data_IF_214284356658
#
_entry.id   IF_214284356658
#
_cell.length_a   1.000
_cell.length_b   1.000
_cell.length_c   1.000
_cell.angle_alpha   90.00
_cell.angle_beta   90.00
_cell.angle_gamma   90.00
#
_symmetry.space_group_name_H-M   'P 1'
#
loop_
_entity.id
_entity.type
_entity.pdbx_description
1 polymer ?
#
# COMPACT_ATOMS: atom_id res chain seq x y z
N UNK A 1 8.11 3.80 -0.29
CA UNK A 1 6.97 4.47 -0.05
C UNK A 1 5.65 3.81 -0.83
N UNK A 2 4.60 3.80 0.16
CA UNK A 2 3.37 3.33 -0.59
C UNK A 2 2.22 4.22 -0.80
N UNK A 3 1.66 3.44 -2.20
CA UNK A 3 0.27 3.95 -2.64
C UNK A 3 -1.15 3.34 -2.56
N UNK A 4 -1.25 3.30 -0.90
CA UNK A 4 -2.45 1.80 -1.12
C UNK A 4 -3.82 2.90 -0.80
N UNK A 5 -4.62 2.25 -1.88
CA UNK A 5 -6.00 3.50 -1.96
C UNK A 5 -7.28 2.31 -2.37
N UNK A 6 -8.13 2.76 -2.13
CA UNK A 6 -9.38 1.82 -2.67
C UNK A 6 -10.04 2.02 -3.57
N UNK A 7 -9.89 0.84 -4.95
CA UNK A 7 -9.55 0.85 -5.47
C UNK A 7 -11.64 0.90 -6.39
N UNK A 8 -12.34 0.89 -5.53
CA UNK A 8 -13.37 1.37 -5.14
C UNK A 8 -13.97 1.84 -4.34
N UNK A 9 -15.69 1.84 -4.23
CA UNK A 9 -16.49 2.72 -2.96
C UNK A 9 -16.65 1.40 -2.24
N UNK A 10 -15.94 1.66 -0.79
CA UNK A 10 -15.70 0.39 0.20
C UNK A 10 -17.19 1.38 1.17
N UNK A 11 -18.20 -0.21 1.33
CA UNK A 11 -18.93 0.48 2.90
C UNK A 11 -18.08 0.52 3.92
N UNK A 12 -18.66 0.96 4.98
CA UNK A 12 -17.76 1.79 5.58
C UNK A 12 -16.82 0.38 7.14
N UNK A 13 -17.26 -0.58 6.90
CA UNK A 13 -16.66 -1.65 7.61
C UNK A 13 -15.59 -2.38 7.20
N UNK A 14 -15.67 -2.32 5.93
CA UNK A 14 -14.44 -2.85 5.05
C UNK A 14 -13.52 -1.67 4.85
N UNK A 15 -14.13 -0.10 4.94
CA UNK A 15 -13.23 1.23 4.68
C UNK A 15 -12.21 1.10 6.20
N UNK A 16 -13.02 0.83 7.15
CA UNK A 16 -12.20 0.66 8.48
C UNK A 16 -11.23 -0.61 8.66
N UNK A 17 -11.80 -1.30 7.94
CA UNK A 17 -10.77 -2.58 8.14
C UNK A 17 -9.17 -2.41 6.86
N UNK A 18 -9.70 -1.76 6.00
CA UNK A 18 -8.17 -1.66 4.96
C UNK A 18 -7.96 -0.09 5.41
N UNK A 19 -8.10 0.44 5.99
CA UNK A 19 -7.90 1.57 6.45
C UNK A 19 -6.55 0.88 8.04
N UNK A 20 -7.23 0.05 8.47
CA UNK A 20 -6.62 -0.65 9.67
C UNK A 20 -4.91 -1.49 9.13
N UNK A 21 -5.70 -2.05 8.05
CA UNK A 21 -4.32 -2.96 7.64
C UNK A 21 -3.34 -2.20 6.65
N UNK A 22 -3.52 -0.60 6.08
CA UNK A 22 -2.82 0.14 5.81
C UNK A 22 -1.80 0.94 7.30
N UNK A 23 -2.84 1.34 7.78
CA UNK A 23 -2.04 1.70 9.45
C UNK A 23 -1.13 1.29 9.73
N UNK A 24 -1.45 -0.18 10.35
CA UNK A 24 -0.38 -1.70 10.73
C UNK A 24 0.67 -1.59 9.56
N UNK A 25 0.49 -1.49 8.83
CA UNK A 25 1.72 -1.82 7.64
C UNK A 25 2.86 -0.92 7.67
N UNK A 26 1.95 0.63 7.60
CA UNK A 26 3.33 1.68 7.57
C UNK A 26 3.69 2.02 8.92
N UNK A 27 2.79 1.66 10.32
CA UNK A 27 3.72 1.61 11.07
C UNK A 27 4.80 0.66 11.42
N UNK A 28 4.50 0.06 10.87
CA UNK A 28 5.59 -1.57 10.81
C UNK A 28 6.92 -1.40 9.95
N UNK A 29 6.53 -1.06 9.11
CA UNK A 29 7.49 -0.78 7.48
C UNK A 29 8.39 0.44 8.26
N UNK A 30 7.98 1.99 9.46
CA UNK A 30 8.72 2.80 9.78
C UNK A 30 9.70 2.25 10.96
N UNK A 31 9.54 1.13 11.43
CA UNK A 31 10.30 0.40 12.44
C UNK A 31 11.00 -1.01 12.37
N UNK A 32 10.78 -1.25 11.01
CA UNK A 32 11.35 -2.99 10.49
C UNK A 32 12.42 -2.98 10.34
N UNK A 33 13.42 -2.24 10.23
CA UNK A 33 14.67 -1.98 10.90
C UNK A 33 15.36 -2.56 11.91
N UNK A 34 14.08 -2.15 13.36
CA UNK A 34 14.62 -2.44 14.57
C UNK A 34 14.30 -3.86 14.84
N UNK A 35 13.93 -4.39 13.82
CA UNK A 35 13.35 -5.74 14.30
C UNK A 35 14.47 -6.80 13.86
N UNK A 36 14.82 -8.21 14.72
CA UNK A 36 15.29 -9.23 14.19
C UNK A 36 14.32 -10.22 13.40
N UNK A 37 14.97 -11.15 12.96
CA UNK A 37 14.19 -11.83 11.88
C UNK A 37 13.52 -12.69 12.50
N UNK A 38 13.15 -13.53 13.61
CA UNK A 38 12.25 -13.84 14.26
C UNK A 38 10.48 -13.12 14.52
N UNK A 39 10.65 -12.20 15.35
CA UNK A 39 9.58 -11.30 15.84
C UNK A 39 8.82 -10.78 14.49
N UNK A 40 9.80 -10.93 13.41
CA UNK A 40 8.82 -10.64 11.98
C UNK A 40 7.80 -11.61 11.92
N UNK A 41 7.86 -12.87 11.74
CA UNK A 41 6.73 -13.87 11.85
C UNK A 41 5.68 -13.48 12.22
N UNK A 42 5.39 -12.94 13.64
CA UNK A 42 4.73 -12.41 14.27
C UNK A 42 3.72 -11.16 13.66
N UNK A 43 4.56 -10.37 12.93
CA UNK A 43 3.75 -9.32 12.42
C UNK A 43 3.44 -9.38 10.78
N UNK A 44 3.78 -10.53 10.05
CA UNK A 44 3.31 -11.24 9.04
C UNK A 44 1.94 -11.85 8.93
N UNK A 45 1.71 -12.85 10.20
CA UNK A 45 0.54 -13.48 10.91
C UNK A 45 -0.20 -12.57 10.56
N UNK A 46 -0.13 -11.44 11.80
CA UNK A 46 -1.16 -9.72 11.70
C UNK A 46 -1.60 -9.53 10.56
N UNK A 47 -0.57 -9.24 9.61
CA UNK A 47 -0.44 -8.77 8.36
C UNK A 47 -1.81 -9.18 7.57
N UNK A 48 -1.56 -10.72 7.37
CA UNK A 48 -2.03 -11.86 7.15
C UNK A 48 -3.67 -11.76 7.64
N UNK A 49 -3.77 -12.13 8.81
CA UNK A 49 -5.39 -11.87 9.58
C UNK A 49 -5.81 -10.48 9.31
N UNK A 50 -5.47 -9.27 8.87
CA UNK A 50 -5.88 -8.29 8.16
C UNK A 50 -6.37 -8.55 7.01
N UNK A 51 -5.64 -9.09 5.97
CA UNK A 51 -6.23 -9.23 4.70
C UNK A 51 -7.20 -10.25 4.35
N UNK A 52 -6.94 -11.43 5.66
CA UNK A 52 -8.32 -12.56 5.37
C UNK A 52 -9.61 -11.75 5.95
N UNK A 53 -9.49 -10.79 7.10
CA UNK A 53 -10.34 -10.07 7.43
C UNK A 53 -10.98 -8.81 5.95
N UNK A 54 -10.59 -8.75 5.46
CA UNK A 54 -10.98 -7.79 4.36
C UNK A 54 -11.46 -8.92 3.65
N UNK A 55 -10.52 -9.74 3.21
CA UNK A 55 -11.69 -10.79 2.02
C UNK A 55 -12.58 -11.08 2.52
N UNK A 56 -12.85 -11.66 3.91
CA UNK A 56 -14.40 -12.11 4.48
C UNK A 56 -15.87 -11.28 4.32
N UNK A 57 -15.11 -9.73 4.12
CA UNK A 57 -16.00 -8.16 3.44
C UNK A 57 -16.19 -8.21 2.15
N UNK A 58 -15.63 -9.52 1.76
CA UNK A 58 -15.59 -9.29 -0.25
C UNK A 58 -14.43 -8.20 -0.70
N UNK A 59 -13.58 -8.65 0.09
CA UNK A 59 -12.62 -7.34 -0.65
C UNK A 59 -11.40 -8.00 -0.84
N UNK A 60 -11.28 -7.67 -1.50
CA UNK A 60 -9.28 -8.48 -1.90
C UNK A 60 -8.55 -7.53 -2.43
N UNK A 61 -7.03 -7.92 -2.52
CA UNK A 61 -5.95 -6.75 -2.85
C UNK A 61 -5.08 -6.90 -3.93
N UNK A 62 -4.96 -6.03 -4.76
CA UNK A 62 -3.68 -5.95 -5.72
C UNK A 62 -2.83 -5.62 -5.85
N UNK A 63 -1.57 -5.90 -5.48
CA UNK A 63 -0.14 -4.97 -5.43
C UNK A 63 0.64 -5.09 -6.70
N UNK A 64 1.48 -4.23 -6.58
CA UNK A 64 2.55 -3.48 -8.16
C UNK A 64 3.97 -2.91 -7.21
N UNK A 65 5.14 -3.23 -7.40
CA UNK A 65 6.15 -2.81 -7.21
C UNK A 65 6.64 -1.88 -8.12
N UNK A 66 7.07 -0.36 -8.14
CA UNK A 66 7.68 0.25 -8.91
C UNK A 66 8.93 1.10 -8.92
N UNK A 67 10.11 1.10 -9.35
CA UNK A 67 11.00 2.13 -9.55
C UNK A 67 10.51 3.02 -10.08
N UNK A 68 10.41 4.52 -9.53
CA UNK A 68 10.05 4.90 -10.38
C UNK A 68 10.58 6.55 -9.90
N UNK A 69 10.92 7.96 -10.58
CA UNK A 69 11.70 8.79 -10.99
C UNK A 69 10.80 10.09 -9.64
N UNK A 70 11.06 10.57 -8.66
CA UNK A 70 10.17 11.92 -7.65
C UNK A 70 10.79 12.77 -7.86
N UNK A 71 9.92 13.56 -8.36
CA UNK A 71 10.49 14.93 -8.16
C UNK A 71 9.42 15.87 -6.62
N UNK A 72 10.26 16.47 -5.67
CA UNK A 72 9.62 16.71 -4.34
C UNK A 72 9.57 18.37 -4.64
N UNK A 73 8.49 18.76 -3.74
CA UNK A 73 8.16 20.22 -3.62
C UNK A 73 8.36 21.11 -4.89
N UNK A 74 7.81 22.40 -5.34
CA UNK A 74 7.40 23.11 -5.97
C UNK A 74 8.73 23.57 -6.68
N UNK A 75 10.20 23.59 -6.65
CA UNK A 75 11.22 24.05 -7.08
C UNK A 75 11.19 23.09 -8.54
N UNK A 76 11.76 24.20 -9.28
CA UNK A 76 11.57 24.09 -10.56
C UNK A 76 12.74 23.51 -11.04
N UNK A 77 14.12 23.80 -10.29
CA UNK A 77 15.42 23.00 -10.53
C UNK A 77 15.64 22.02 -9.64
N UNK A 78 14.79 21.35 -9.10
CA UNK A 78 14.98 20.11 -8.27
C UNK A 78 14.91 18.90 -8.86
N UNK A 79 16.08 18.04 -8.85
CA UNK A 79 16.73 16.48 -9.39
C UNK A 79 15.86 15.54 -8.96
N UNK A 80 15.08 15.11 -9.75
CA UNK A 80 13.88 13.72 -9.16
C UNK A 80 14.83 13.16 -8.84
N UNK A 81 14.16 12.00 -8.23
CA UNK A 81 14.91 11.19 -7.35
C UNK A 81 14.67 9.17 -7.49
N UNK A 82 15.24 9.08 -7.46
CA UNK A 82 14.66 7.18 -7.74
C UNK A 82 13.96 6.71 -6.23
N UNK A 83 13.40 6.61 -6.60
CA UNK A 83 12.68 5.74 -5.35
C UNK A 83 11.63 4.34 -5.51
N UNK A 84 11.36 3.61 -4.48
CA UNK A 84 10.50 2.34 -4.97
C UNK A 84 9.39 2.35 -3.79
N UNK A 85 8.16 2.73 -4.78
CA UNK A 85 6.84 2.57 -5.10
C UNK A 85 6.31 1.17 -5.09
N UNK A 86 5.41 0.65 -3.40
CA UNK A 86 4.34 0.11 -3.49
C UNK A 86 3.26 0.08 -3.63
N UNK A 87 2.15 -0.20 -4.95
CA UNK A 87 0.67 -0.06 -5.12
C UNK A 87 0.35 -1.52 -4.20
N UNK A 88 -0.52 -0.63 -3.43
CA UNK A 88 -1.79 -1.95 -2.64
C UNK A 88 -2.83 -0.95 -2.87
N UNK A 89 -3.89 -1.94 -3.74
CA UNK A 89 -5.45 -1.53 -4.28
C UNK A 89 -6.14 -2.33 -4.17
N UNK A 90 -7.00 -1.78 -3.29
CA UNK A 90 -8.33 -2.92 -2.81
C UNK A 90 -9.30 -3.00 -4.03
N UNK A 91 -10.01 -3.81 -4.57
CA UNK A 91 -11.25 -4.43 -5.15
C UNK A 91 -12.17 -5.23 -4.60
N UNK A 92 -13.25 -5.39 -5.52
CA UNK A 92 -14.08 -5.61 -4.97
C UNK A 92 -13.95 -7.75 -5.47
N UNK A 93 -14.07 -8.19 -4.33
CA UNK A 93 -13.75 -9.56 -4.44
C UNK A 93 -13.99 -10.48 -5.75
N UNK A 94 -13.36 -11.06 -6.61
CA UNK A 94 -13.37 -11.56 -7.95
C UNK A 94 -13.43 -10.90 -9.08
N UNK A 95 -13.68 -9.28 -8.66
CA UNK A 95 -13.58 -8.72 -9.56
C UNK A 95 -12.38 -7.59 -10.01
N UNK A 96 -11.13 -8.54 -9.59
CA UNK A 96 -9.45 -8.07 -9.38
C UNK A 96 -9.43 -8.01 -10.90
N UNK A 97 -8.47 -6.76 -11.54
CA UNK A 97 -7.93 -6.61 -12.56
C UNK A 97 -6.41 -7.56 -12.87
N UNK A 98 -6.37 -8.27 -13.70
CA UNK A 98 -4.90 -9.01 -13.82
C UNK A 98 -3.78 -7.49 -13.81
N UNK A 99 -4.06 -6.50 -14.55
CA UNK A 99 -2.95 -5.60 -14.37
C UNK A 99 -4.06 -4.36 -14.81
N UNK A 100 -3.20 -3.14 -13.61
CA UNK A 100 -3.52 -1.92 -13.47
C UNK A 100 -2.72 -1.08 -13.97
N UNK A 101 -2.80 0.09 -14.06
CA UNK A 101 -2.21 0.97 -15.01
C UNK A 101 -1.53 1.66 -13.51
N UNK A 102 -0.17 1.87 -13.40
CA UNK A 102 0.13 2.72 -12.52
C UNK A 102 1.19 4.23 -13.17
N UNK A 103 1.23 5.72 -12.45
CA UNK A 103 2.23 6.55 -13.16
C UNK A 103 3.46 6.00 -13.02
N UNK A 104 3.90 6.62 -14.31
CA UNK A 104 5.59 6.62 -14.44
C UNK A 104 6.09 7.57 -13.47
N UNK A 105 5.29 8.57 -13.09
CA UNK A 105 6.50 9.61 -12.53
C UNK A 105 5.40 10.50 -12.10
N UNK A 106 5.48 10.66 -10.83
CA UNK A 106 4.70 11.49 -9.88
C UNK A 106 5.04 12.85 -8.97
N UNK A 107 4.92 13.80 -9.04
CA UNK A 107 5.08 14.85 -8.21
C UNK A 107 4.72 14.68 -7.07
N UNK A 108 5.18 15.46 -5.88
CA UNK A 108 4.58 15.24 -4.25
C UNK A 108 4.24 16.53 -4.15
N UNK A 109 3.19 17.20 -4.04
CA UNK A 109 3.37 18.63 -3.65
C UNK A 109 2.76 17.99 -1.92
N UNK A 110 3.66 19.02 -0.99
CA UNK A 110 3.24 18.89 0.47
C UNK A 110 2.91 20.26 0.53
#
# INVERSE_FOLDING_TARGET
MDLSEPGFELEREADEAFAGLVDYFREYRDCADLYTESPKFEVYDELQSRIDGLKALGVSLRYAERKMQVKWGADPDAKPMPVSVLYVVAFPLGKEPDQFATPKSGGIRF
#
